data_IF_686013399087
#
_entry.id   IF_686013399087
#
_cell.length_a   1.000
_cell.length_b   1.000
_cell.length_c   1.000
_cell.angle_alpha   90.00
_cell.angle_beta   90.00
_cell.angle_gamma   90.00
#
_symmetry.space_group_name_H-M   'P 1'
#
loop_
_entity.id
_entity.type
_entity.pdbx_description
1 polymer ?
#
# COMPACT_ATOMS: atom_id res chain seq x y z
N UNK A 1 -17.07 -24.70 -8.73
CA UNK A 1 -15.70 -24.91 -8.22
C UNK A 1 -16.15 -24.68 -6.43
N UNK A 2 -15.91 -25.51 -5.51
CA UNK A 2 -16.09 -25.63 -4.20
C UNK A 2 -15.07 -25.03 -3.57
N UNK A 3 -15.04 -24.03 -3.18
CA UNK A 3 -14.26 -23.34 -2.60
C UNK A 3 -13.57 -24.21 -1.35
N UNK A 4 -12.60 -24.51 -1.68
CA UNK A 4 -12.16 -25.33 -0.15
C UNK A 4 -11.26 -24.44 -0.12
N UNK A 5 -10.79 -24.19 1.76
CA UNK A 5 -10.31 -22.77 1.92
C UNK A 5 -8.90 -23.67 2.20
N UNK A 6 -7.70 -23.42 1.27
CA UNK A 6 -6.64 -24.46 1.74
C UNK A 6 -5.78 -23.31 2.94
N UNK A 7 -5.15 -23.83 3.71
CA UNK A 7 -4.42 -23.04 5.17
C UNK A 7 -3.06 -23.35 4.59
N UNK A 8 -2.55 -22.29 4.33
CA UNK A 8 -1.10 -22.32 3.72
C UNK A 8 -0.13 -22.55 5.05
N UNK A 9 -0.04 -22.43 6.16
CA UNK A 9 0.64 -22.86 7.21
C UNK A 9 0.77 -24.57 7.43
N UNK A 10 -0.69 -24.79 7.26
CA UNK A 10 -0.66 -26.31 7.17
C UNK A 10 -0.04 -27.23 6.11
N UNK A 11 -0.14 -26.94 5.10
CA UNK A 11 0.21 -26.88 3.49
C UNK A 11 2.00 -27.04 3.83
N UNK A 12 2.64 -25.99 4.29
CA UNK A 12 4.14 -25.81 4.42
C UNK A 12 4.76 -26.93 5.32
N UNK A 13 3.40 -26.87 6.53
CA UNK A 13 4.05 -28.21 7.29
C UNK A 13 3.90 -29.45 6.70
N UNK A 14 2.92 -30.14 5.93
CA UNK A 14 2.70 -30.95 5.20
C UNK A 14 4.34 -31.16 4.08
N UNK A 15 4.66 -30.15 3.71
CA UNK A 15 5.55 -29.90 2.40
C UNK A 15 7.20 -30.85 3.18
N UNK A 16 7.11 -29.88 4.71
CA UNK A 16 7.96 -29.89 5.33
C UNK A 16 8.41 -31.34 5.87
N UNK A 17 6.91 -32.13 6.29
CA UNK A 17 6.97 -33.47 6.85
C UNK A 17 7.34 -34.17 5.86
N UNK A 18 7.11 -34.33 4.21
CA UNK A 18 6.77 -34.90 3.40
C UNK A 18 8.59 -35.17 3.00
N UNK A 19 9.45 -34.09 2.95
CA UNK A 19 10.61 -34.02 2.71
C UNK A 19 11.30 -34.12 4.12
N UNK A 20 11.00 -34.69 4.90
CA UNK A 20 11.72 -35.15 6.29
C UNK A 20 11.70 -36.70 5.80
N UNK A 21 10.22 -37.01 5.78
CA UNK A 21 10.40 -38.50 5.77
C UNK A 21 11.38 -38.94 4.14
N UNK A 22 10.81 -38.24 3.42
CA UNK A 22 11.80 -38.46 1.71
C UNK A 22 13.39 -38.82 1.93
N UNK A 23 13.77 -37.63 3.36
CA UNK A 23 15.16 -37.54 3.50
C UNK A 23 15.81 -38.88 3.48
N UNK A 24 14.90 -39.99 4.58
CA UNK A 24 15.39 -41.20 5.21
C UNK A 24 15.74 -42.54 4.27
N UNK A 25 15.23 -41.99 2.59
CA UNK A 25 15.20 -42.79 1.33
C UNK A 25 16.04 -42.41 0.47
N UNK A 26 16.73 -41.83 0.51
CA UNK A 26 17.57 -40.61 -0.83
C UNK A 26 16.38 -40.07 -1.71
N UNK A 27 15.41 -40.13 -1.50
CA UNK A 27 14.31 -39.00 -2.04
C UNK A 27 14.99 -37.57 -2.79
N UNK A 28 14.95 -36.66 -3.82
CA UNK A 28 15.06 -36.04 -4.20
C UNK A 28 13.82 -34.89 -3.48
N UNK A 29 14.21 -33.50 -3.20
CA UNK A 29 13.23 -32.71 -2.77
C UNK A 29 11.92 -32.40 -3.77
N UNK A 30 10.23 -32.83 -2.91
CA UNK A 30 9.73 -33.04 -3.38
C UNK A 30 9.14 -31.67 -3.64
N UNK A 31 8.00 -31.03 -4.47
CA UNK A 31 7.44 -29.84 -4.53
C UNK A 31 5.79 -30.27 -5.42
N UNK A 32 5.02 -28.67 -5.35
CA UNK A 32 3.62 -29.58 -5.79
C UNK A 32 3.69 -29.84 -7.32
N UNK A 33 3.27 -30.94 -7.94
CA UNK A 33 3.99 -31.19 -9.23
C UNK A 33 2.78 -30.49 -10.02
N UNK A 34 2.52 -29.28 -10.98
CA UNK A 34 1.28 -29.09 -11.16
C UNK A 34 0.62 -29.81 -12.64
N UNK A 35 1.72 -30.48 -13.09
CA UNK A 35 1.58 -31.11 -14.31
C UNK A 35 0.36 -32.58 -13.94
N UNK A 36 0.83 -33.03 -12.51
CA UNK A 36 0.50 -34.19 -12.20
C UNK A 36 -1.05 -33.63 -11.90
N UNK A 37 -0.64 -32.87 -10.90
CA UNK A 37 -2.27 -32.37 -9.59
C UNK A 37 -3.28 -31.62 -11.17
N UNK A 38 -2.59 -31.22 -12.88
CA UNK A 38 -3.82 -31.01 -13.59
C UNK A 38 -4.52 -32.22 -13.70
N UNK A 39 -3.69 -33.23 -14.38
CA UNK A 39 -4.20 -34.47 -14.72
C UNK A 39 -5.24 -35.12 -14.15
N UNK A 40 -4.78 -35.55 -12.91
CA UNK A 40 -5.26 -35.85 -11.47
C UNK A 40 -6.69 -34.90 -11.19
N UNK A 41 -6.88 -33.75 -11.36
CA UNK A 41 -8.14 -32.91 -11.78
C UNK A 41 -9.31 -33.60 -12.62
N UNK A 42 -8.08 -33.15 -13.86
CA UNK A 42 -8.98 -33.30 -15.01
C UNK A 42 -9.66 -34.75 -14.99
N UNK A 43 -9.47 -35.63 -14.56
CA UNK A 43 -9.57 -37.15 -14.54
C UNK A 43 -11.14 -37.44 -13.88
N UNK A 44 -11.13 -35.95 -12.77
CA UNK A 44 -11.99 -35.93 -11.58
C UNK A 44 -11.95 -36.30 -10.56
N UNK A 45 -11.31 -36.50 -10.11
CA UNK A 45 -10.47 -37.15 -8.80
C UNK A 45 -10.65 -35.68 -7.86
N UNK A 46 -11.40 -36.19 -6.44
CA UNK A 46 -11.67 -34.99 -5.55
C UNK A 46 -11.16 -35.75 -4.17
N UNK A 47 -10.91 -36.60 -3.75
CA UNK A 47 -9.95 -36.97 -2.94
C UNK A 47 -8.34 -37.23 -2.56
N UNK A 48 -7.92 -36.92 -1.90
CA UNK A 48 -5.96 -37.18 -1.63
C UNK A 48 -5.87 -38.72 -1.72
N UNK A 49 -6.71 -39.50 -1.52
CA UNK A 49 -6.49 -40.91 -1.85
C UNK A 49 -6.18 -41.18 -3.34
N UNK A 50 -6.65 -40.65 -4.30
CA UNK A 50 -5.97 -40.07 -5.45
C UNK A 50 -3.93 -40.73 -5.57
N UNK A 51 -3.82 -39.49 -4.72
CA UNK A 51 -1.99 -39.54 -4.78
C UNK A 51 -1.48 -40.77 -3.93
N UNK A 52 -2.05 -41.62 -3.18
CA UNK A 52 -1.95 -42.57 -2.75
C UNK A 52 -2.23 -43.48 -3.53
N UNK A 53 -3.06 -43.78 -4.51
CA UNK A 53 -3.11 -44.94 -5.65
C UNK A 53 -2.24 -44.68 -6.32
N UNK A 54 -2.06 -43.40 -7.06
CA UNK A 54 -0.76 -42.91 -7.81
C UNK A 54 0.51 -43.20 -7.31
N UNK A 55 0.55 -43.08 -6.02
CA UNK A 55 1.87 -43.69 -5.38
C UNK A 55 2.31 -45.03 -5.64
N UNK A 56 1.63 -46.20 -5.19
CA UNK A 56 1.54 -47.30 -4.94
C UNK A 56 1.30 -47.92 -6.71
N UNK A 57 0.96 -47.57 -7.50
CA UNK A 57 0.98 -47.58 -9.14
C UNK A 57 2.49 -47.64 -9.47
N UNK A 58 3.23 -46.28 -9.31
CA UNK A 58 4.32 -45.46 -9.60
C UNK A 58 5.33 -46.92 -8.79
N UNK A 59 4.83 -47.26 -7.28
CA UNK A 59 5.97 -48.03 -6.92
C UNK A 59 5.84 -49.61 -7.98
N UNK A 60 5.08 -50.04 -8.11
CA UNK A 60 4.76 -51.81 -8.82
C UNK A 60 5.38 -51.36 -9.72
N UNK A 61 5.05 -49.92 -10.89
CA UNK A 61 5.43 -49.75 -12.36
C UNK A 61 7.25 -49.83 -12.24
N UNK A 62 7.71 -49.02 -11.23
CA UNK A 62 9.15 -49.34 -11.05
C UNK A 62 9.67 -50.48 -10.63
N UNK A 63 9.21 -50.81 -9.81
CA UNK A 63 9.10 -52.63 -9.71
C UNK A 63 9.29 -53.42 -10.67
N UNK A 64 8.43 -53.55 -11.61
CA UNK A 64 8.00 -55.08 -12.33
C UNK A 64 8.71 -54.26 -13.97
N UNK A 65 7.98 -52.63 -14.41
CA UNK A 65 8.10 -52.69 -15.43
C UNK A 65 9.45 -51.67 -15.99
N UNK A 66 10.38 -51.09 -14.83
CA UNK A 66 11.65 -50.93 -14.94
C UNK A 66 12.38 -50.99 -16.08
N UNK A 67 12.39 -52.55 -16.14
CA UNK A 67 13.84 -52.75 -17.38
C UNK A 67 13.28 -52.06 -19.19
N UNK A 68 11.73 -52.23 -18.88
CA UNK A 68 11.21 -52.00 -20.34
C UNK A 68 11.54 -50.28 -20.71
N UNK A 69 11.51 -49.36 -19.45
CA UNK A 69 11.87 -48.23 -19.79
C UNK A 69 13.13 -47.87 -19.99
N UNK A 70 14.54 -48.81 -20.10
CA UNK A 70 15.43 -48.56 -20.47
C UNK A 70 16.13 -48.19 -21.70
N UNK A 71 14.92 -48.53 -22.47
CA UNK A 71 15.53 -48.28 -24.04
C UNK A 71 14.23 -46.70 -24.15
N UNK A 72 13.53 -46.16 -23.03
CA UNK A 72 12.98 -44.93 -23.99
C UNK A 72 13.76 -44.18 -23.85
N UNK A 73 13.56 -43.33 -26.04
CA UNK A 73 14.33 -43.09 -25.87
C UNK A 73 14.18 -41.28 -25.45
N UNK A 74 14.88 -40.33 -25.07
CA UNK A 74 15.46 -39.08 -24.97
C UNK A 74 14.12 -38.10 -25.56
N UNK A 75 14.55 -38.32 -27.17
CA UNK A 75 13.44 -37.42 -27.77
C UNK A 75 12.10 -37.51 -26.98
N UNK A 76 11.61 -38.67 -26.60
CA UNK A 76 10.19 -38.78 -26.55
C UNK A 76 10.17 -38.01 -25.03
N UNK A 77 10.66 -38.11 -24.14
CA UNK A 77 10.89 -37.53 -23.36
C UNK A 77 10.72 -35.92 -22.87
N UNK A 78 11.67 -35.61 -23.55
CA UNK A 78 11.90 -33.98 -24.33
C UNK A 78 10.79 -33.23 -24.61
N UNK A 79 9.99 -34.08 -25.77
CA UNK A 79 8.63 -34.09 -26.12
C UNK A 79 7.28 -34.22 -25.26
N UNK A 80 7.45 -34.62 -24.31
CA UNK A 80 6.41 -34.88 -23.22
C UNK A 80 6.73 -33.71 -22.37
N UNK A 81 7.62 -33.55 -21.70
CA UNK A 81 7.95 -31.90 -21.11
C UNK A 81 7.74 -30.93 -22.16
N UNK A 82 7.79 -30.67 -23.45
CA UNK A 82 7.33 -29.79 -23.73
C UNK A 82 6.29 -29.51 -23.92
N UNK A 83 5.52 -30.50 -24.00
CA UNK A 83 4.19 -30.30 -24.51
C UNK A 83 3.51 -30.34 -23.81
N UNK A 84 3.80 -30.34 -22.12
CA UNK A 84 3.50 -29.82 -20.37
C UNK A 84 3.51 -28.64 -20.68
N UNK A 85 4.74 -28.27 -20.69
CA UNK A 85 5.31 -26.89 -20.37
C UNK A 85 4.73 -25.51 -21.67
N UNK A 86 4.70 -26.09 -23.04
CA UNK A 86 3.60 -24.68 -23.51
C UNK A 86 2.26 -24.36 -23.12
N UNK A 87 1.62 -25.67 -22.43
CA UNK A 87 0.23 -25.12 -21.99
C UNK A 87 -0.28 -24.42 -20.65
N UNK A 88 1.04 -24.08 -19.85
CA UNK A 88 1.81 -23.02 -18.58
C UNK A 88 2.02 -21.71 -18.84
N UNK A 89 2.08 -21.69 -20.50
CA UNK A 89 2.47 -19.98 -20.70
C UNK A 89 1.34 -19.40 -20.96
N UNK A 90 0.72 -18.61 -20.32
CA UNK A 90 -0.55 -17.55 -20.33
C UNK A 90 0.46 -16.49 -20.87
N UNK A 91 0.19 -16.04 -22.23
CA UNK A 91 0.64 -15.00 -22.93
C UNK A 91 -0.46 -13.76 -22.46
N UNK A 92 -2.22 -14.23 -22.19
CA UNK A 92 -3.28 -13.20 -21.96
C UNK A 92 -2.69 -12.48 -21.12
N UNK A 93 -2.32 -13.21 -19.76
CA UNK A 93 -2.21 -12.43 -18.41
C UNK A 93 -0.90 -11.53 -18.71
N UNK A 94 0.07 -12.17 -19.10
CA UNK A 94 1.06 -11.02 -19.25
C UNK A 94 0.66 -9.96 -19.97
N UNK A 95 -0.04 -9.78 -20.86
CA UNK A 95 -0.54 -8.80 -21.53
C UNK A 95 -1.51 -7.64 -20.53
N UNK A 96 -2.23 -8.70 -19.73
CA UNK A 96 -3.00 -8.11 -19.18
C UNK A 96 -2.21 -7.12 -17.63
N UNK A 97 -1.21 -7.59 -17.52
CA UNK A 97 -0.44 -7.14 -16.39
C UNK A 97 0.43 -6.02 -16.75
N UNK A 98 0.56 -6.13 -18.32
CA UNK A 98 0.90 -4.71 -19.06
C UNK A 98 0.40 -3.55 -18.99
N UNK A 99 -0.75 -4.07 -18.94
CA UNK A 99 -1.84 -2.83 -19.13
C UNK A 99 -2.74 -2.12 -18.02
N UNK A 100 -2.28 -3.22 -17.18
CA UNK A 100 -3.16 -2.63 -15.55
C UNK A 100 -2.15 -1.79 -14.69
N UNK A 101 -0.90 -2.65 -14.93
CA UNK A 101 0.38 -2.01 -13.54
C UNK A 101 1.12 -2.00 -14.71
N UNK A 102 2.30 -1.04 -15.22
CA UNK A 102 3.39 -1.51 -16.21
C UNK A 102 4.91 -2.00 -15.07
N UNK A 103 4.51 -1.69 -13.58
CA UNK A 103 5.46 -1.90 -12.64
C UNK A 103 5.77 -3.42 -12.23
N UNK A 104 4.30 -4.16 -12.30
CA UNK A 104 3.98 -5.47 -11.95
C UNK A 104 4.39 -6.06 -13.42
N UNK A 105 4.40 -5.62 -14.58
CA UNK A 105 4.82 -6.29 -15.93
C UNK A 105 6.14 -6.30 -15.47
N UNK A 106 6.90 -5.28 -15.44
CA UNK A 106 8.58 -4.93 -14.89
C UNK A 106 9.26 -6.06 -14.02
N UNK A 107 8.60 -6.43 -13.04
CA UNK A 107 8.46 -7.44 -12.16
C UNK A 107 8.85 -8.83 -12.51
N UNK A 108 7.33 -9.12 -13.33
CA UNK A 108 7.11 -10.16 -13.80
C UNK A 108 8.73 -10.23 -15.19
N UNK A 109 8.46 -9.80 -15.75
CA UNK A 109 9.82 -9.82 -16.85
C UNK A 109 10.93 -9.59 -16.55
N UNK A 110 11.51 -9.59 -14.78
CA UNK A 110 12.99 -9.26 -14.47
C UNK A 110 12.67 -11.12 -13.79
N UNK A 111 11.53 -11.25 -13.88
CA UNK A 111 11.95 -12.99 -13.31
C UNK A 111 11.76 -13.80 -14.64
N UNK A 112 11.33 -13.81 -15.19
CA UNK A 112 11.29 -14.21 -16.79
C UNK A 112 12.75 -14.28 -17.29
N UNK A 113 13.45 -13.21 -17.41
CA UNK A 113 14.24 -12.89 -18.16
C UNK A 113 15.59 -13.11 -17.32
N UNK A 114 15.74 -12.79 -15.96
CA UNK A 114 16.52 -13.39 -14.83
C UNK A 114 16.25 -15.15 -14.68
N UNK A 115 15.40 -15.78 -14.67
CA UNK A 115 15.51 -17.33 -14.52
C UNK A 115 15.81 -17.98 -15.94
N UNK A 116 15.67 -17.28 -17.10
CA UNK A 116 16.01 -17.52 -18.40
C UNK A 116 17.54 -17.29 -19.02
N UNK A 117 18.16 -16.44 -18.40
CA UNK A 117 19.25 -15.94 -18.72
C UNK A 117 20.17 -16.25 -18.08
N UNK A 118 20.07 -16.11 -16.62
CA UNK A 118 21.03 -16.13 -15.59
C UNK A 118 20.82 -17.68 -14.63
N UNK A 119 20.17 -17.86 -13.71
CA UNK A 119 19.76 -18.89 -13.01
C UNK A 119 18.64 -18.91 -12.21
N UNK A 120 17.98 -19.59 -12.39
CA UNK A 120 16.24 -19.80 -11.38
C UNK A 120 16.22 -19.07 -9.98
N UNK A 121 17.51 -19.10 -9.02
CA UNK A 121 18.05 -18.42 -8.01
C UNK A 121 17.83 -16.65 -8.20
N UNK A 122 18.94 -16.53 -9.15
CA UNK A 122 19.24 -14.97 -9.26
C UNK A 122 17.66 -14.34 -9.83
N UNK A 123 17.15 -15.07 -10.96
CA UNK A 123 15.77 -14.56 -10.90
C UNK A 123 14.42 -14.34 -10.69
N UNK A 124 15.08 -15.19 -9.41
CA UNK A 124 13.26 -15.29 -8.10
C UNK A 124 14.04 -14.09 -7.83
N UNK A 125 15.17 -13.80 -6.56
CA UNK A 125 15.90 -13.01 -6.19
C UNK A 125 16.05 -11.37 -6.92
N UNK A 126 15.64 -11.56 -7.80
CA UNK A 126 15.88 -10.05 -8.25
C UNK A 126 14.41 -9.44 -8.40
N UNK A 127 13.16 -10.78 -8.68
CA UNK A 127 11.67 -10.25 -9.21
C UNK A 127 11.41 -10.42 -7.60
N UNK A 128 11.60 -11.03 -6.46
CA UNK A 128 11.44 -10.91 -5.19
C UNK A 128 11.56 -9.77 -4.68
N UNK A 129 12.57 -8.86 -4.80
CA UNK A 129 13.71 -7.85 -4.16
C UNK A 129 13.08 -6.33 -5.37
N UNK A 130 12.23 -6.59 -6.57
CA UNK A 130 11.91 -5.92 -6.84
C UNK A 130 10.71 -5.34 -6.49
N UNK A 131 9.62 -5.98 -6.20
CA UNK A 131 8.65 -6.13 -5.53
C UNK A 131 8.55 -5.20 -3.97
N UNK A 132 9.81 -6.49 -2.96
CA UNK A 132 9.40 -5.77 -2.22
C UNK A 132 10.40 -4.17 -2.23
N UNK A 133 10.73 -3.59 -3.17
CA UNK A 133 11.49 -2.77 -3.22
C UNK A 133 10.07 -1.39 -3.84
N UNK A 134 9.31 -1.76 -4.66
CA UNK A 134 7.93 -1.53 -5.23
C UNK A 134 7.02 -1.52 -3.77
N UNK A 135 7.22 -2.21 -2.98
CA UNK A 135 6.24 -2.22 -1.66
C UNK A 135 6.70 -1.22 -0.91
N UNK A 136 7.94 -1.17 -0.34
CA UNK A 136 8.74 0.06 0.06
C UNK A 136 8.44 1.43 -0.57
N UNK A 137 8.77 1.47 -1.65
CA UNK A 137 8.38 2.88 -2.32
C UNK A 137 6.84 3.35 -1.95
N UNK A 138 5.74 2.34 -1.84
CA UNK A 138 4.70 2.64 -2.12
C UNK A 138 4.51 3.14 -0.85
N UNK A 139 5.02 2.29 0.46
CA UNK A 139 4.83 3.29 2.14
C UNK A 139 5.74 4.27 2.40
N UNK A 140 6.59 4.48 1.39
CA UNK A 140 7.67 5.74 1.83
C UNK A 140 7.05 7.03 1.22
N UNK A 141 5.95 6.89 0.43
CA UNK A 141 5.85 7.87 -0.83
C UNK A 141 4.19 7.78 -1.38
N UNK A 142 3.60 8.01 0.75
CA UNK A 142 2.13 7.70 0.45
C UNK A 142 1.38 9.20 -0.29
N UNK A 143 0.01 9.05 -1.27
CA UNK A 143 -0.65 9.94 -1.59
C UNK A 143 -1.18 10.60 -0.32
N UNK A 144 -0.96 12.29 -0.86
CA UNK A 144 -1.79 13.02 0.16
C UNK A 144 -2.61 13.93 -0.75
N UNK A 145 -4.02 13.94 -0.59
CA UNK A 145 -4.86 14.51 -1.25
C UNK A 145 -5.18 16.33 -0.65
N UNK A 146 -5.35 17.05 -1.34
CA UNK A 146 -6.37 18.73 -1.08
C UNK A 146 -7.44 18.54 -0.85
N UNK A 147 -8.03 18.70 0.11
CA UNK A 147 -9.68 18.94 0.24
C UNK A 147 -10.01 20.16 -0.55
N UNK A 148 -11.20 20.09 -1.46
CA UNK A 148 -12.37 21.55 -1.17
C UNK A 148 -13.63 21.08 -1.09
N UNK A 149 -14.31 22.05 -0.65
CA UNK A 149 -15.65 21.72 -0.25
C UNK A 149 -16.68 22.00 -1.82
N UNK A 150 -17.64 21.23 -1.85
CA UNK A 150 -18.17 20.79 -3.21
C UNK A 150 -19.51 22.05 -2.50
N UNK A 151 -20.06 22.64 -3.79
CA UNK A 151 -20.87 23.76 -3.80
C UNK A 151 -22.11 22.83 -3.35
N UNK A 152 -23.15 23.80 -2.40
CA UNK A 152 -24.18 23.29 -1.97
C UNK A 152 -24.46 22.13 -1.17
N UNK A 153 -23.02 21.74 -0.81
CA UNK A 153 -22.74 20.42 0.30
C UNK A 153 -22.03 20.42 1.43
N UNK A 154 -22.14 19.36 2.41
CA UNK A 154 -21.08 19.82 3.39
C UNK A 154 -19.65 18.52 3.14
N UNK A 155 -19.74 18.03 2.05
CA UNK A 155 -18.92 16.88 2.13
C UNK A 155 -17.49 17.95 1.05
N UNK A 156 -16.28 17.28 1.46
CA UNK A 156 -15.14 17.67 1.55
C UNK A 156 -14.43 16.73 0.68
N UNK A 157 -13.68 17.08 -0.96
CA UNK A 157 -13.11 16.14 -1.64
C UNK A 157 -12.22 16.46 -2.14
N UNK A 158 -11.44 15.63 -2.96
CA UNK A 158 -9.90 15.96 -3.70
C UNK A 158 -10.38 17.09 -4.81
N UNK A 159 -9.69 17.55 -4.98
CA UNK A 159 -10.12 18.75 -5.97
C UNK A 159 -9.28 18.31 -7.02
N UNK A 160 -8.13 17.83 -6.92
CA UNK A 160 -7.68 16.74 -8.17
C UNK A 160 -8.62 15.66 -8.90
N UNK A 161 -9.44 14.86 -8.17
CA UNK A 161 -10.64 14.31 -8.84
C UNK A 161 -12.07 15.01 -9.12
N UNK A 162 -12.44 16.00 -8.44
CA UNK A 162 -13.53 17.14 -8.43
C UNK A 162 -13.19 18.16 -8.65
N UNK A 163 -12.99 18.30 -9.88
CA UNK A 163 -12.74 20.05 -10.17
C UNK A 163 -13.72 20.94 -9.92
N UNK A 164 -14.80 20.69 -9.35
CA UNK A 164 -16.15 21.17 -9.24
C UNK A 164 -15.91 22.00 -7.73
N UNK A 165 -14.98 21.54 -6.77
CA UNK A 165 -14.68 21.61 -5.42
C UNK A 165 -13.90 22.65 -5.29
N UNK A 166 -14.51 23.81 -4.68
CA UNK A 166 -13.87 25.16 -4.53
C UNK A 166 -13.29 25.36 -3.01
N UNK A 167 -11.62 25.65 -2.97
CA UNK A 167 -11.17 25.75 -1.69
C UNK A 167 -11.30 26.64 -1.19
N UNK A 168 -11.54 26.83 0.65
CA UNK A 168 -11.68 27.48 1.58
C UNK A 168 -10.71 28.76 1.75
N UNK A 169 -10.78 29.82 1.70
CA UNK A 169 -10.13 31.11 1.52
C UNK A 169 -9.84 30.79 3.50
N UNK A 170 -7.87 31.08 3.15
CA UNK A 170 -7.27 31.22 4.32
C UNK A 170 -6.97 30.35 4.83
N UNK A 171 -8.00 28.45 4.37
CA UNK A 171 -7.90 27.50 5.37
C UNK A 171 -7.29 26.53 4.28
N UNK A 172 -6.43 25.75 4.21
CA UNK A 172 -5.73 24.56 3.52
C UNK A 172 -5.90 23.15 4.35
N UNK A 173 -6.69 22.59 3.42
CA UNK A 173 -7.22 21.22 3.87
C UNK A 173 -6.47 19.55 3.47
N UNK A 174 -5.87 18.97 4.21
CA UNK A 174 -5.51 17.84 3.39
C UNK A 174 -5.41 16.53 3.88
N UNK A 175 -5.68 15.89 3.51
CA UNK A 175 -6.31 14.56 4.14
C UNK A 175 -4.66 13.45 3.34
N UNK A 176 -4.50 12.92 5.04
CA UNK A 176 -3.48 12.27 4.74
C UNK A 176 -4.03 10.39 4.97
N UNK A 177 -4.16 9.42 3.79
CA UNK A 177 -4.78 8.65 3.77
C UNK A 177 -3.73 7.19 4.06
N UNK A 178 -2.74 7.41 4.87
CA UNK A 178 -2.04 5.83 5.05
C UNK A 178 -1.24 6.23 6.57
N UNK A 179 -0.73 4.69 6.92
CA UNK A 179 0.24 5.07 8.20
C UNK A 179 1.23 6.27 8.12
N UNK A 180 1.23 6.83 9.15
CA UNK A 180 2.37 7.12 9.45
C UNK A 180 3.64 6.81 10.45
N UNK A 181 4.58 6.41 9.74
CA UNK A 181 5.87 5.96 9.75
C UNK A 181 7.07 6.52 9.74
N UNK A 182 8.15 6.15 10.63
CA UNK A 182 9.68 6.89 10.25
C UNK A 182 9.71 6.51 9.05
N UNK A 183 9.85 5.91 8.05
CA UNK A 183 9.61 5.38 6.79
C UNK A 183 9.22 6.60 5.64
N UNK A 184 7.87 7.56 6.11
CA UNK A 184 7.25 8.25 5.31
C UNK A 184 7.19 9.73 5.64
N UNK A 185 7.03 9.53 7.43
CA UNK A 185 7.00 11.06 7.95
C UNK A 185 7.69 12.22 7.59
N UNK A 186 9.12 12.43 7.20
CA UNK A 186 10.05 12.79 6.50
C UNK A 186 9.26 13.77 5.23
N UNK A 187 8.86 12.17 4.34
CA UNK A 187 7.98 13.05 3.10
C UNK A 187 6.64 13.67 3.32
N UNK A 188 6.20 12.82 4.19
CA UNK A 188 4.69 13.52 4.47
C UNK A 188 4.92 15.40 4.89
N UNK A 189 5.90 15.19 5.87
CA UNK A 189 6.09 16.23 6.44
C UNK A 189 6.53 17.95 5.30
N UNK A 190 7.47 17.46 4.34
CA UNK A 190 7.66 17.97 2.99
C UNK A 190 6.75 18.20 1.85
N UNK A 191 5.62 17.28 1.52
CA UNK A 191 4.84 17.27 0.96
C UNK A 191 3.94 18.15 1.40
N UNK A 192 3.55 18.26 2.82
CA UNK A 192 2.55 19.59 3.51
C UNK A 192 2.77 20.48 2.96
N UNK A 193 4.36 20.86 3.38
CA UNK A 193 5.36 21.99 3.34
C UNK A 193 5.39 22.71 1.56
N UNK A 194 4.98 21.65 0.79
CA UNK A 194 5.34 21.83 -0.37
C UNK A 194 3.54 22.47 -1.02
N UNK A 195 2.55 21.93 -1.04
CA UNK A 195 0.86 22.32 -0.71
C UNK A 195 0.97 23.59 -0.08
N UNK A 196 1.83 24.05 1.01
CA UNK A 196 1.60 25.44 1.33
C UNK A 196 2.33 26.56 0.08
N UNK A 197 3.53 25.94 0.06
CA UNK A 197 4.28 26.75 -0.99
C UNK A 197 3.46 26.93 -2.53
N UNK A 198 3.12 25.82 -2.56
CA UNK A 198 2.13 25.87 -4.29
C UNK A 198 0.84 26.50 -4.04
N UNK A 199 0.36 27.07 -2.91
CA UNK A 199 -0.98 28.18 -2.66
C UNK A 199 -0.34 29.62 -2.32
N UNK A 200 0.71 29.37 -1.57
CA UNK A 200 1.05 31.18 -1.64
C UNK A 200 1.69 31.54 -2.71
N UNK A 201 2.22 30.80 -3.56
CA UNK A 201 3.17 31.18 -4.63
C UNK A 201 2.06 31.50 -5.54
N UNK A 202 0.74 30.67 -6.01
CA UNK A 202 -0.42 31.07 -7.16
C UNK A 202 -0.88 32.63 -7.22
N UNK A 203 -0.83 32.98 -6.02
CA UNK A 203 -1.46 34.45 -5.49
C UNK A 203 -0.85 35.49 -5.03
N UNK A 204 -0.77 37.02 -6.54
CA UNK A 204 0.02 37.85 -6.49
C UNK A 204 -0.85 39.07 -5.25
N UNK A 205 -1.59 38.40 -4.49
CA UNK A 205 -2.69 39.37 -4.19
C UNK A 205 -2.57 38.98 -2.99
N UNK A 206 -2.49 39.96 -1.65
CA UNK A 206 -2.32 39.60 -0.69
C UNK A 206 -3.52 39.09 0.35
N UNK A 207 -4.47 38.53 0.00
CA UNK A 207 -5.33 38.26 0.58
C UNK A 207 -5.57 36.32 0.28
N UNK A 208 -4.71 36.17 -0.30
CA UNK A 208 -4.57 34.34 0.13
C UNK A 208 -4.20 33.66 0.93
N UNK A 209 -3.03 34.55 2.09
CA UNK A 209 -2.33 34.07 3.37
C UNK A 209 -3.07 33.18 3.88
N UNK A 210 -2.66 31.77 3.90
CA UNK A 210 -2.87 30.24 4.40
C UNK A 210 -2.80 30.48 5.94
N UNK A 211 -4.02 31.06 6.90
CA UNK A 211 -3.81 31.12 8.26
C UNK A 211 -4.01 29.66 8.79
N UNK A 212 -4.73 28.92 8.57
CA UNK A 212 -4.91 27.75 9.16
C UNK A 212 -4.92 26.31 8.34
N UNK A 213 -3.87 25.22 8.83
CA UNK A 213 -4.04 24.10 7.80
C UNK A 213 -4.69 22.73 8.69
N UNK A 214 -5.77 22.15 8.26
CA UNK A 214 -6.11 21.27 8.57
C UNK A 214 -5.86 20.03 8.14
N UNK A 215 -5.01 19.02 8.85
CA UNK A 215 -4.99 17.88 8.34
C UNK A 215 -5.92 16.80 8.88
N UNK A 216 -6.59 16.45 8.10
CA UNK A 216 -7.43 15.15 8.23
C UNK A 216 -6.99 13.97 8.17
N UNK A 217 -6.58 12.99 9.36
CA UNK A 217 -5.97 11.84 9.91
C UNK A 217 -7.07 10.87 9.89
N UNK A 218 -8.45 10.59 9.42
CA UNK A 218 -9.41 9.52 9.17
C UNK A 218 -8.63 8.69 8.50
N UNK A 219 -7.76 8.58 7.82
CA UNK A 219 -6.92 7.56 6.66
C UNK A 219 -5.82 7.22 7.37
N UNK A 220 -5.42 7.77 8.55
CA UNK A 220 -4.24 7.24 9.57
C UNK A 220 -4.52 6.21 9.96
N UNK A 221 -4.29 4.90 9.75
CA UNK A 221 -4.52 3.48 10.45
C UNK A 221 -3.92 3.29 12.00
N UNK A 222 -2.60 3.99 12.01
CA UNK A 222 -1.48 4.09 12.98
C UNK A 222 -0.57 4.64 12.68
N UNK A 223 0.14 5.50 13.69
CA UNK A 223 1.16 6.24 13.77
C UNK A 223 2.44 5.81 14.61
N UNK A 224 3.79 5.47 14.64
CA UNK A 224 5.28 5.92 15.13
C UNK A 224 5.36 7.07 16.28
N UNK A 225 6.55 7.26 16.83
CA UNK A 225 6.59 8.01 17.68
C UNK A 225 7.64 9.09 16.73
N UNK A 226 8.31 8.63 15.87
CA UNK A 226 8.99 9.11 14.93
C UNK A 226 7.92 10.29 14.02
N UNK A 227 6.78 9.39 13.62
CA UNK A 227 5.77 10.38 12.77
C UNK A 227 5.24 11.51 13.77
N UNK A 228 5.04 11.08 15.00
CA UNK A 228 4.52 12.09 15.96
C UNK A 228 6.04 13.64 16.67
N UNK A 229 7.17 12.78 16.39
CA UNK A 229 8.12 14.22 16.46
C UNK A 229 8.11 15.03 15.37
N UNK A 230 7.70 14.50 14.14
CA UNK A 230 7.76 14.73 12.95
C UNK A 230 6.74 15.78 12.80
N UNK A 231 5.30 15.57 13.34
CA UNK A 231 4.41 16.35 13.47
C UNK A 231 4.55 17.84 14.31
N UNK A 232 5.61 17.45 15.75
CA UNK A 232 5.72 18.60 16.37
C UNK A 232 6.80 19.43 15.66
N UNK A 233 7.95 19.15 15.01
CA UNK A 233 8.57 19.95 13.98
C UNK A 233 7.46 20.80 12.98
N UNK A 234 6.81 19.89 12.40
CA UNK A 234 5.80 20.16 11.65
C UNK A 234 4.72 22.00 12.21
N UNK A 235 4.54 21.63 13.50
CA UNK A 235 3.54 22.22 14.00
C UNK A 235 4.60 23.60 14.54
N UNK A 236 5.88 23.59 15.09
CA UNK A 236 6.80 24.68 15.18
C UNK A 236 7.18 25.79 13.60
N UNK A 237 7.30 24.62 12.64
CA UNK A 237 7.56 25.14 11.50
C UNK A 237 6.26 26.21 11.00
N UNK A 238 5.05 25.74 11.09
CA UNK A 238 4.08 26.42 10.76
C UNK A 238 3.85 27.82 11.78
N UNK A 239 3.77 27.80 12.55
CA UNK A 239 3.87 28.69 14.01
C UNK A 239 4.53 29.82 13.36
N UNK A 240 6.10 29.33 12.97
CA UNK A 240 7.07 30.32 12.74
C UNK A 240 6.58 31.39 11.84
N UNK A 241 5.46 30.57 10.69
CA UNK A 241 4.68 31.02 9.63
C UNK A 241 3.44 32.01 9.79
N UNK A 242 3.10 31.66 11.32
CA UNK A 242 1.94 32.33 11.54
C UNK A 242 0.78 31.09 11.30
N UNK A 243 1.39 29.91 10.79
CA UNK A 243 -0.22 29.16 10.26
C UNK A 243 -0.44 27.89 11.50
N UNK A 244 -1.57 28.16 11.90
CA UNK A 244 -2.40 27.39 12.90
C UNK A 244 -2.41 26.27 12.06
N UNK A 245 -1.98 25.00 13.06
CA UNK A 245 -2.44 23.53 12.46
C UNK A 245 -3.55 23.06 13.60
N UNK A 246 -4.07 22.01 12.87
CA UNK A 246 -5.25 21.32 13.84
C UNK A 246 -5.03 20.11 12.86
N UNK A 247 -6.01 19.05 13.97
CA UNK A 247 -6.08 17.46 13.63
C UNK A 247 -7.43 17.77 13.59
N UNK A 248 -8.31 16.57 12.55
CA UNK A 248 -9.15 16.33 12.35
C UNK A 248 -9.21 14.56 12.55
N UNK A 249 -9.98 14.34 13.02
CA UNK A 249 -11.05 12.85 13.03
C UNK A 249 -9.47 11.71 12.86
N UNK A 250 -8.71 11.90 14.19
CA UNK A 250 -7.65 11.06 14.32
C UNK A 250 -8.55 9.87 14.85
N UNK A 251 -8.28 8.42 14.53
CA UNK A 251 -8.67 7.42 14.94
C UNK A 251 -8.11 7.30 16.33
N UNK A 252 -8.81 6.14 17.11
CA UNK A 252 -8.62 6.02 18.64
C UNK A 252 -7.21 5.42 19.05
N UNK A 253 -6.61 4.34 17.82
CA UNK A 253 -5.15 3.77 18.61
C UNK A 253 -3.98 5.12 18.23
N UNK A 254 -4.32 5.83 16.86
CA UNK A 254 -3.39 7.69 16.90
C UNK A 254 -3.77 8.35 17.68
N UNK A 255 -4.69 9.07 18.13
CA UNK A 255 -4.94 9.56 19.18
C UNK A 255 -4.08 9.20 20.84
N UNK A 256 -4.66 7.87 21.37
CA UNK A 256 -3.95 7.48 22.50
C UNK A 256 -2.49 7.35 22.13
N UNK A 257 -1.86 7.07 21.24
CA UNK A 257 -0.50 7.49 20.82
C UNK A 257 -0.31 9.02 20.99
N UNK A 258 -0.88 10.13 20.55
CA UNK A 258 -0.63 11.28 20.63
C UNK A 258 -0.43 12.06 21.59
N UNK A 259 -1.68 11.73 22.46
CA UNK A 259 -2.07 11.64 24.08
C UNK A 259 -1.05 11.42 24.95
N UNK A 260 -0.41 10.06 24.79
CA UNK A 260 0.93 9.11 25.25
C UNK A 260 2.31 10.26 25.10
N UNK A 261 2.63 10.63 23.93
CA UNK A 261 3.78 11.52 23.56
C UNK A 261 3.16 13.03 23.86
N UNK A 262 2.17 13.78 24.70
CA UNK A 262 2.13 14.60 24.84
C UNK A 262 2.13 15.46 23.63
N UNK A 263 1.35 15.18 22.39
CA UNK A 263 1.37 15.79 20.80
C UNK A 263 0.06 17.02 21.01
N UNK A 264 -0.99 16.38 22.04
CA UNK A 264 -2.18 16.85 22.44
C UNK A 264 -2.33 17.96 23.29
N UNK A 265 -1.07 17.89 24.10
CA UNK A 265 -1.32 19.00 25.03
C UNK A 265 -0.35 20.37 24.43
N UNK A 266 0.83 19.77 23.16
CA UNK A 266 1.54 20.84 22.23
C UNK A 266 0.82 21.44 21.88
N UNK A 267 -0.66 20.68 20.96
CA UNK A 267 -0.58 21.58 19.85
C UNK A 267 -2.27 22.44 20.88
N UNK A 268 -2.33 21.84 21.91
CA UNK A 268 -3.88 22.71 22.37
C UNK A 268 -5.12 21.50 22.05
N UNK A 269 -5.88 21.03 23.41
CA UNK A 269 -6.71 20.50 23.00
C UNK A 269 -7.99 20.69 22.27
N UNK A 270 -8.23 22.09 22.02
CA UNK A 270 -9.03 22.93 21.09
C UNK A 270 -8.64 23.00 19.75
N UNK A 271 -7.88 22.42 19.51
CA UNK A 271 -7.03 21.89 17.70
C UNK A 271 -6.89 21.02 17.57
N UNK A 272 -8.19 19.97 18.03
CA UNK A 272 -8.46 18.53 17.27
C UNK A 272 -9.86 18.65 17.29
N UNK A 273 -10.75 18.38 16.36
CA UNK A 273 -12.25 17.83 15.87
C UNK A 273 -12.27 16.84 15.22
N UNK A 274 -13.65 16.42 15.51
CA UNK A 274 -14.23 15.31 15.00
C UNK A 274 -14.63 15.75 13.04
N UNK A 275 -15.28 16.71 12.71
CA UNK A 275 -15.03 17.13 11.46
C UNK A 275 -14.58 18.10 11.02
N UNK A 276 -14.41 17.79 9.46
CA UNK A 276 -13.80 19.09 8.71
C UNK A 276 -14.63 20.22 8.77
N UNK A 277 -15.90 20.08 8.90
CA UNK A 277 -16.84 21.18 8.52
C UNK A 277 -16.59 22.27 10.28
N UNK A 278 -16.71 21.22 11.27
CA UNK A 278 -16.24 22.21 12.50
C UNK A 278 -15.18 22.71 12.64
N UNK A 279 -13.99 21.70 12.25
CA UNK A 279 -13.11 22.96 12.10
C UNK A 279 -13.13 24.42 11.22
N UNK A 280 -13.19 24.06 10.02
CA UNK A 280 -13.71 25.34 9.34
C UNK A 280 -14.32 26.66 9.59
N UNK A 281 -15.18 26.07 10.43
CA UNK A 281 -16.12 27.24 11.18
C UNK A 281 -15.66 27.60 12.15
N UNK A 282 -14.63 26.70 13.10
CA UNK A 282 -14.20 27.64 14.33
C UNK A 282 -12.42 28.19 13.69
N UNK A 283 -12.02 27.82 12.24
CA UNK A 283 -11.19 28.57 11.89
C UNK A 283 -11.90 30.01 10.87
N UNK A 284 -13.51 30.14 10.62
CA UNK A 284 -13.50 30.78 9.89
C UNK A 284 -14.07 32.22 10.87
N UNK A 285 -14.43 31.77 12.12
CA UNK A 285 -15.05 32.79 13.30
C UNK A 285 -13.75 33.15 13.77
N UNK A 286 -12.53 32.38 13.72
CA UNK A 286 -11.33 33.45 14.43
C UNK A 286 -10.72 34.31 13.37
N UNK A 287 -10.88 34.11 12.13
CA UNK A 287 -10.39 34.61 11.19
C UNK A 287 -11.01 36.07 11.10
N UNK A 288 -12.85 36.37 11.13
CA UNK A 288 -13.39 37.26 11.28
C UNK A 288 -13.13 38.21 12.62
N UNK A 289 -13.29 37.31 13.69
CA UNK A 289 -12.32 38.32 14.80
C UNK A 289 -11.22 39.06 14.57
N UNK A 290 -10.44 38.62 14.25
CA UNK A 290 -9.00 39.07 13.68
C UNK A 290 -9.22 40.41 12.48
N UNK A 291 -10.15 39.94 12.10
CA UNK A 291 -10.22 41.22 10.85
C UNK A 291 -10.80 42.39 11.65
N UNK A 292 -12.05 41.96 12.78
CA UNK A 292 -12.87 43.21 13.16
C UNK A 292 -11.95 43.82 14.60
N UNK A 293 -11.27 43.32 14.77
CA UNK A 293 -10.15 43.88 16.16
C UNK A 293 -9.34 45.19 15.02
N UNK A 294 -8.72 44.85 13.93
CA UNK A 294 -7.91 45.69 12.91
C UNK A 294 -8.72 46.53 12.56
N UNK A 295 -10.08 46.62 12.29
CA UNK A 295 -11.00 47.41 11.68
C UNK A 295 -11.12 48.92 13.09
N UNK A 296 -11.64 48.13 14.13
CA UNK A 296 -11.90 48.86 15.34
C UNK A 296 -10.34 49.55 16.08
N UNK A 297 -9.14 49.13 15.54
CA UNK A 297 -8.27 49.87 15.95
C UNK A 297 -7.71 50.91 14.90
N UNK A 298 -8.13 51.13 13.72
CA UNK A 298 -8.09 51.90 12.67
C UNK A 298 -8.56 53.05 12.82
N UNK A 299 -9.89 52.46 13.34
CA UNK A 299 -10.60 53.38 13.11
C UNK A 299 -10.40 54.32 14.12
N UNK A 300 -10.65 54.25 15.61
CA UNK A 300 -9.33 54.34 16.94
C UNK A 300 -8.17 55.68 16.59
N UNK A 301 -7.82 55.12 15.40
CA UNK A 301 -6.52 56.23 14.66
C UNK A 301 -6.95 57.31 13.81
N UNK A 302 -8.27 57.27 13.42
CA UNK A 302 -8.58 58.35 12.65
C UNK A 302 -9.74 59.42 13.09
N UNK A 303 -9.92 59.54 14.92
CA UNK A 303 -10.46 59.81 15.53
C UNK A 303 -10.34 61.33 16.39
N UNK A 304 -9.03 61.59 15.95
CA UNK A 304 -7.83 62.18 16.44
C UNK A 304 -7.62 63.44 16.01
#
# INVERSE_FOLDING_TARGET
>A
MKSEQTDGNKEMIAFGFMNIIGSFTSCYLTTGPFSKTAVNFNAGCRTAMSNVVMGFCMMLTLLFLAPLFRYTPLVALSAIIMSAMLGLINYDEMIHLFKVDKFDFVICMAAFLGVSFISMDVGLMLSVGLALLRALLYVARPAACKLGKIPNSSLYRDTEQYPGSTPIQGVLVLQLGSPIYFANSTYIRERVLRYIKEEQGVSDSKTDIIEHLLLDLSGVSSIDMTGIETFLELRRILDSKGIKLSIVNPRIEVLEKMTLAKFTDAIGKESFYLTIEDAVQNCRFSLHSSKTTMEESLNDQNVV
#
